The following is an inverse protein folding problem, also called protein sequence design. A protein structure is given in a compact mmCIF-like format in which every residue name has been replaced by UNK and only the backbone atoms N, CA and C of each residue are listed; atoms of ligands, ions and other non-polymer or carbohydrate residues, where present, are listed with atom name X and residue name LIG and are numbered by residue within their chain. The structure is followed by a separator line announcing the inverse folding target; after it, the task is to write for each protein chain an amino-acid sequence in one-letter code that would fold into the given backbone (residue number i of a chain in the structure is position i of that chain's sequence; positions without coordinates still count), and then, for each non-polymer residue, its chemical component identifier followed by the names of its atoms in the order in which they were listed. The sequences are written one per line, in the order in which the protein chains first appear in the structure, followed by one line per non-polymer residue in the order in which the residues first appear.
data_IF_683252671325
#
_entry.id   IF_683252671325
#
_cell.length_a   1.000
_cell.length_b   1.000
_cell.length_c   1.000
_cell.angle_alpha   90.00
_cell.angle_beta   90.00
_cell.angle_gamma   90.00
#
_symmetry.space_group_name_H-M   'P 1'
#
loop_
_entity.id
_entity.type
_entity.pdbx_description
1 polymer ?
#
# COMPACT_ATOMS: atom_id res chain seq x y z
N UNK A 1 -1.93 -67.66 -33.44
CA UNK A 1 -0.77 -68.55 -33.34
C UNK A 1 0.58 -67.91 -31.98
N UNK A 2 0.82 -68.07 -30.98
CA UNK A 2 1.06 -69.28 -30.56
C UNK A 2 1.23 -69.17 -29.12
N UNK A 3 0.56 -70.16 -28.21
CA UNK A 3 1.18 -70.85 -27.48
C UNK A 3 1.95 -70.06 -26.22
N UNK A 4 1.82 -70.00 -24.73
CA UNK A 4 2.09 -71.21 -23.96
C UNK A 4 1.39 -70.71 -22.59
N UNK A 5 0.95 -71.37 -21.76
CA UNK A 5 0.69 -71.29 -20.31
C UNK A 5 1.57 -72.20 -19.90
N UNK A 6 1.75 -72.24 -18.21
CA UNK A 6 1.65 -73.05 -17.07
C UNK A 6 3.44 -73.99 -16.81
N UNK A 7 3.05 -74.73 -15.77
CA UNK A 7 3.41 -74.67 -14.18
C UNK A 7 4.62 -75.38 -13.66
N UNK A 8 4.66 -74.70 -12.32
CA UNK A 8 5.40 -75.85 -11.36
C UNK A 8 5.47 -75.01 -10.16
N UNK A 9 5.84 -74.95 -8.64
CA UNK A 9 5.14 -76.17 -8.42
C UNK A 9 5.34 -76.32 -6.55
N UNK A 10 4.31 -76.39 -6.19
CA UNK A 10 5.06 -76.64 -4.52
C UNK A 10 6.24 -76.02 -3.40
N UNK A 11 5.77 -75.75 -2.55
CA UNK A 11 6.59 -75.64 -1.30
C UNK A 11 5.65 -74.76 -0.13
N UNK A 12 4.92 -75.92 0.16
CA UNK A 12 4.23 -75.23 1.90
C UNK A 12 5.66 -75.37 2.83
N UNK A 13 5.63 -74.46 3.57
CA UNK A 13 6.20 -74.34 4.56
C UNK A 13 5.29 -73.39 5.89
N UNK A 14 4.99 -74.55 6.51
CA UNK A 14 4.00 -74.33 7.67
C UNK A 14 5.23 -73.92 8.82
N UNK A 15 5.20 -72.50 9.09
CA UNK A 15 5.97 -71.56 10.14
C UNK A 15 4.91 -71.53 11.18
N UNK A 16 5.13 -72.72 12.44
CA UNK A 16 4.27 -72.12 14.03
C UNK A 16 5.35 -71.44 14.76
N UNK A 17 4.46 -69.75 14.59
CA UNK A 17 4.86 -68.78 15.12
C UNK A 17 3.91 -68.82 16.71
N UNK A 18 4.87 -69.40 17.64
CA UNK A 18 4.79 -69.30 18.96
C UNK A 18 4.59 -67.84 19.09
N UNK A 19 3.38 -67.42 19.46
CA UNK A 19 3.18 -66.18 20.15
C UNK A 19 3.27 -66.16 21.62
N UNK A 20 4.72 -66.07 21.94
CA UNK A 20 4.54 -64.78 23.25
C UNK A 20 4.11 -63.60 23.55
N UNK A 21 2.62 -63.86 23.78
CA UNK A 21 2.16 -62.52 24.27
C UNK A 21 2.70 -61.72 25.56
N UNK A 22 3.68 -61.36 25.74
CA UNK A 22 4.70 -60.66 26.92
C UNK A 22 3.64 -59.43 27.11
N UNK A 23 3.30 -59.19 27.76
CA UNK A 23 1.25 -58.53 28.28
C UNK A 23 2.64 -57.60 29.59
N UNK A 24 3.31 -56.81 28.51
CA UNK A 24 4.28 -55.41 28.94
C UNK A 24 3.01 -54.16 29.24
N UNK A 25 3.02 -54.37 30.79
CA UNK A 25 2.18 -53.52 31.38
C UNK A 25 2.70 -51.88 31.09
N UNK A 26 2.73 -51.52 29.54
CA UNK A 26 2.72 -49.91 29.25
C UNK A 26 1.86 -49.11 29.95
N UNK A 27 2.86 -48.54 31.06
CA UNK A 27 1.79 -46.98 31.57
C UNK A 27 1.73 -46.48 30.42
N UNK A 28 0.65 -46.01 29.99
CA UNK A 28 0.15 -45.40 29.01
C UNK A 28 0.86 -43.69 29.46
N UNK A 29 2.02 -43.32 28.37
CA UNK A 29 2.54 -42.19 28.31
C UNK A 29 1.42 -41.17 28.12
N UNK A 30 1.01 -40.32 28.90
CA UNK A 30 -0.25 -39.22 28.64
C UNK A 30 1.32 -38.21 28.11
N UNK A 31 0.97 -37.95 26.81
CA UNK A 31 1.78 -36.94 25.88
C UNK A 31 1.04 -35.98 26.20
N UNK A 32 1.21 -35.11 27.50
CA UNK A 32 0.74 -33.90 27.65
C UNK A 32 1.46 -33.03 26.79
N UNK A 33 0.42 -32.88 25.33
CA UNK A 33 0.26 -31.85 24.18
C UNK A 33 0.34 -30.90 24.76
N UNK A 34 1.83 -29.56 25.21
CA UNK A 34 1.81 -28.58 25.18
C UNK A 34 0.69 -27.96 24.00
N UNK A 35 0.25 -26.80 24.49
CA UNK A 35 -1.04 -26.33 23.42
C UNK A 35 0.17 -25.44 23.06
N UNK A 36 0.16 -25.22 21.63
CA UNK A 36 1.11 -24.39 20.39
C UNK A 36 0.34 -23.18 20.74
N UNK A 37 1.65 -22.02 21.06
CA UNK A 37 1.63 -20.81 20.74
C UNK A 37 0.58 -20.36 20.10
N UNK A 38 -0.24 -19.09 20.26
CA UNK A 38 -1.22 -18.73 19.16
C UNK A 38 -0.10 -17.84 18.50
N UNK A 39 -0.52 -17.84 17.12
CA UNK A 39 0.42 -17.04 16.02
C UNK A 39 -0.90 -16.22 15.42
N UNK A 40 -1.68 -15.27 16.18
CA UNK A 40 -1.79 -14.02 15.87
C UNK A 40 -1.50 -13.06 14.63
N UNK A 41 -0.40 -12.91 14.74
CA UNK A 41 0.40 -11.71 13.97
C UNK A 41 0.33 -12.78 12.51
N UNK A 42 0.59 -11.39 11.88
CA UNK A 42 1.36 -11.63 10.41
C UNK A 42 1.89 -10.84 9.58
N UNK A 43 3.53 -11.43 9.90
CA UNK A 43 4.50 -10.36 9.23
C UNK A 43 4.15 -10.97 7.47
N UNK A 44 4.22 -9.91 6.44
CA UNK A 44 4.01 -9.67 5.49
C UNK A 44 4.11 -8.82 4.17
N UNK A 45 4.39 -8.55 2.89
CA UNK A 45 5.08 -7.59 2.64
C UNK A 45 4.15 -6.47 1.95
N UNK A 46 4.33 -5.71 1.83
CA UNK A 46 3.08 -4.32 2.04
C UNK A 46 3.49 -3.33 1.40
N UNK A 47 2.05 -2.72 0.98
CA UNK A 47 2.35 -1.00 0.45
C UNK A 47 2.44 -0.14 1.10
N UNK A 48 3.58 0.53 0.72
CA UNK A 48 3.19 1.90 1.36
C UNK A 48 3.08 2.81 0.23
N UNK A 49 1.78 3.89 0.41
CA UNK A 49 1.24 4.48 -1.01
C UNK A 49 1.68 6.27 -0.47
N UNK A 50 2.68 6.70 -1.49
CA UNK A 50 3.11 7.93 -1.36
C UNK A 50 2.72 8.65 -2.68
N UNK A 51 2.42 10.02 -2.60
CA UNK A 51 2.37 10.80 -3.21
C UNK A 51 3.26 11.94 -3.60
N UNK A 52 3.69 12.50 -4.44
CA UNK A 52 3.95 13.98 -5.09
C UNK A 52 3.89 14.89 -4.08
N UNK A 53 5.16 15.64 -4.23
CA UNK A 53 4.68 16.89 -2.78
C UNK A 53 6.16 17.64 -2.73
N UNK A 54 6.11 18.54 -4.07
CA UNK A 54 7.32 19.20 -4.36
C UNK A 54 8.36 18.56 -5.29
N UNK A 55 9.51 18.36 -4.45
CA UNK A 55 10.40 17.45 -5.06
C UNK A 55 10.48 16.36 -4.65
N UNK A 56 9.74 15.76 -3.06
CA UNK A 56 9.87 14.71 -2.54
C UNK A 56 8.52 13.63 -2.43
N UNK A 57 8.48 12.93 -2.21
CA UNK A 57 7.16 12.04 -1.92
C UNK A 57 6.98 12.02 -0.50
N UNK A 58 5.86 11.98 -0.27
CA UNK A 58 4.94 11.85 1.23
C UNK A 58 3.84 10.35 1.71
N UNK A 59 4.40 10.40 2.72
CA UNK A 59 3.37 8.75 3.01
C UNK A 59 2.08 9.52 3.20
N UNK A 60 1.06 8.78 2.24
CA UNK A 60 -0.28 8.60 2.73
C UNK A 60 -0.84 8.17 4.45
N UNK A 61 -0.65 8.97 5.02
CA UNK A 61 -1.56 8.57 6.36
C UNK A 61 -3.08 8.93 6.76
N UNK A 62 -3.56 8.68 5.61
CA UNK A 62 -5.21 8.99 5.96
C UNK A 62 -5.53 9.50 4.64
N UNK A 63 -7.15 8.53 4.29
CA UNK A 63 -7.83 9.33 2.81
C UNK A 63 -9.42 9.70 3.56
N UNK A 64 -9.95 10.82 3.37
CA UNK A 64 -11.16 11.26 3.44
C UNK A 64 -11.87 12.04 2.24
N UNK A 65 -12.88 11.29 1.57
CA UNK A 65 -13.84 11.83 0.45
C UNK A 65 -12.66 12.45 -0.42
N UNK A 66 -11.83 11.61 -1.32
CA UNK A 66 -10.86 12.00 -2.11
C UNK A 66 -9.55 13.28 -2.06
N UNK A 67 -9.41 13.37 -0.42
CA UNK A 67 -8.39 13.73 0.24
C UNK A 67 -7.81 13.45 1.02
N UNK A 68 -6.26 13.12 1.19
CA UNK A 68 -5.35 12.53 1.69
C UNK A 68 -4.81 12.95 2.90
N UNK A 69 -4.25 12.84 3.97
CA UNK A 69 -3.31 13.69 4.88
C UNK A 69 -1.90 13.05 4.51
N UNK A 70 -0.76 13.68 4.42
CA UNK A 70 0.40 13.03 4.61
C UNK A 70 1.22 13.45 5.64
N UNK A 71 2.32 12.98 5.72
CA UNK A 71 3.33 12.72 6.92
C UNK A 71 4.06 14.28 7.18
N UNK A 72 4.21 14.76 5.46
CA UNK A 72 4.37 16.11 5.36
C UNK A 72 3.78 17.41 5.50
N UNK A 73 2.25 17.14 5.48
CA UNK A 73 1.21 17.83 5.74
C UNK A 73 0.11 17.27 6.55
N UNK A 74 -0.06 18.40 7.35
CA UNK A 74 -0.95 18.26 8.56
C UNK A 74 -2.39 18.22 8.16
N UNK A 75 -2.56 19.19 6.69
CA UNK A 75 -3.88 19.33 6.09
C UNK A 75 -4.27 18.06 5.07
N UNK A 76 -5.94 18.34 4.80
CA UNK A 76 -5.91 17.22 3.68
C UNK A 76 -5.68 17.76 2.53
N UNK A 77 -5.04 17.28 1.48
CA UNK A 77 -4.99 17.72 0.40
C UNK A 77 -5.70 16.95 -0.70
N UNK A 78 -6.59 17.27 -1.81
CA UNK A 78 -7.10 17.18 -2.99
C UNK A 78 -5.99 15.78 -3.97
N UNK A 79 -6.66 14.36 -3.78
CA UNK A 79 -5.89 13.87 -4.36
C UNK A 79 -5.82 13.91 -6.15
N UNK A 80 -6.38 14.96 -6.28
CA UNK A 80 -6.12 15.36 -7.74
C UNK A 80 -4.99 16.49 -7.68
N UNK A 81 -4.22 16.68 -6.85
CA UNK A 81 -3.57 18.21 -7.05
C UNK A 81 -2.66 16.55 -7.19
N UNK A 82 -1.72 16.03 -6.84
CA UNK A 82 -1.13 15.12 -7.10
C UNK A 82 -0.47 14.86 -8.81
N UNK A 83 0.74 14.84 -9.20
CA UNK A 83 0.84 14.90 -10.46
C UNK A 83 1.29 13.23 -10.42
N UNK A 84 1.80 12.61 -9.46
CA UNK A 84 2.37 11.41 -9.35
C UNK A 84 1.92 10.67 -7.91
N UNK A 85 2.13 9.45 -7.97
CA UNK A 85 1.89 8.27 -6.84
C UNK A 85 2.93 7.37 -7.25
N UNK A 86 3.54 6.89 -6.05
CA UNK A 86 4.98 5.77 -6.21
C UNK A 86 4.35 4.26 -4.82
N UNK A 87 4.29 3.34 -5.18
CA UNK A 87 4.98 2.29 -4.12
C UNK A 87 5.89 2.20 -3.91
N UNK A 88 5.87 1.43 -2.64
CA UNK A 88 7.31 1.74 -2.06
C UNK A 88 6.90 0.08 -1.07
N UNK A 89 7.24 -1.50 -1.60
CA UNK A 89 7.54 -2.43 -0.76
C UNK A 89 7.62 -2.31 0.42
N UNK A 90 7.17 -2.34 1.75
CA UNK A 90 7.72 -2.80 2.98
C UNK A 90 7.69 -3.71 3.40
N UNK A 91 8.12 -4.53 4.44
CA UNK A 91 7.77 -5.31 5.38
C UNK A 91 7.13 -4.64 6.74
N UNK A 92 5.64 -5.48 6.77
CA UNK A 92 4.90 -4.76 7.80
C UNK A 92 4.02 -6.06 8.70
N UNK A 93 3.98 -5.70 9.96
CA UNK A 93 3.38 -6.41 10.77
C UNK A 93 1.53 -5.91 11.11
N UNK A 94 0.79 -6.96 10.80
CA UNK A 94 -0.52 -6.52 11.34
C UNK A 94 -1.09 -7.81 11.90
N UNK A 95 -2.54 -7.86 12.75
CA UNK A 95 -2.82 -9.32 12.98
C UNK A 95 -4.25 -8.93 12.17
N UNK A 96 -4.91 -10.21 13.25
CA UNK A 96 -6.69 -10.69 12.70
C UNK A 96 -6.79 -10.53 10.85
N UNK A 97 -6.23 -11.07 9.87
CA UNK A 97 -6.61 -11.04 8.48
C UNK A 97 -8.09 -10.86 8.34
N UNK A 98 -7.86 -9.56 7.82
CA UNK A 98 -8.84 -9.03 6.64
C UNK A 98 -9.35 -10.31 5.82
N UNK A 99 -11.22 -10.54 5.51
CA UNK A 99 -11.01 -11.15 4.25
C UNK A 99 -11.58 -10.29 3.18
N UNK A 100 -11.31 -10.80 1.77
CA UNK A 100 -11.56 -9.76 0.62
C UNK A 100 -11.97 -11.43 -0.12
N UNK A 101 -13.04 -10.86 -0.30
CA UNK A 101 -13.95 -11.78 -1.32
C UNK A 101 -14.85 -11.68 -2.50
N UNK A 102 -15.06 -12.32 -3.32
CA UNK A 102 -16.20 -12.19 -4.96
C UNK A 102 -15.63 -10.76 -5.51
N UNK A 103 -14.16 -10.62 -5.76
CA UNK A 103 -13.68 -9.56 -6.68
C UNK A 103 -14.26 -9.54 -7.74
N UNK A 104 -14.80 -8.56 -8.39
CA UNK A 104 -15.40 -8.77 -9.62
C UNK A 104 -14.87 -7.37 -10.44
N UNK A 105 -14.75 -7.74 -12.04
CA UNK A 105 -14.01 -6.63 -12.43
C UNK A 105 -15.05 -6.39 -13.68
N UNK A 106 -16.06 -5.13 -14.05
CA UNK A 106 -16.54 -4.95 -15.52
C UNK A 106 -16.21 -3.49 -15.94
N UNK A 107 -16.09 -3.59 -17.43
CA UNK A 107 -16.26 -2.64 -18.18
C UNK A 107 -17.84 -2.03 -18.21
N UNK A 108 -17.74 -0.61 -18.02
CA UNK A 108 -18.82 0.37 -18.10
C UNK A 108 -19.28 1.31 -18.62
N UNK A 109 -19.85 2.03 -19.11
CA UNK A 109 -19.88 3.11 -20.26
C UNK A 109 -19.54 4.79 -18.66
N UNK A 110 -18.84 5.31 -18.44
CA UNK A 110 -18.21 6.41 -17.91
C UNK A 110 -19.77 7.23 -17.76
N UNK A 111 -20.04 7.92 -16.80
CA UNK A 111 -21.27 8.81 -16.67
C UNK A 111 -21.04 9.91 -17.26
N UNK A 112 -21.67 10.86 -18.13
CA UNK A 112 -21.38 11.88 -19.16
C UNK A 112 -20.85 13.15 -18.40
N UNK A 113 -21.21 13.10 -16.96
CA UNK A 113 -20.36 14.27 -16.16
C UNK A 113 -18.86 13.95 -16.05
N UNK A 114 -18.94 12.52 -16.18
CA UNK A 114 -16.93 11.99 -15.80
C UNK A 114 -16.87 12.01 -17.24
N UNK A 115 -16.95 11.58 -18.49
CA UNK A 115 -16.84 11.80 -19.79
C UNK A 115 -16.06 13.56 -20.11
N UNK A 116 -17.09 14.23 -19.43
CA UNK A 116 -16.52 15.74 -19.42
C UNK A 116 -16.30 16.60 -18.61
N UNK A 117 -15.33 15.50 -17.71
CA UNK A 117 -14.11 15.72 -16.71
C UNK A 117 -12.99 15.29 -17.20
N UNK A 118 -12.85 13.68 -17.90
CA UNK A 118 -11.86 13.47 -18.97
C UNK A 118 -11.52 14.52 -19.61
N UNK A 119 -12.77 14.82 -20.66
CA UNK A 119 -12.10 15.85 -21.92
C UNK A 119 -11.61 17.41 -21.09
N UNK A 120 -12.30 17.85 -20.17
CA UNK A 120 -11.28 18.90 -19.53
C UNK A 120 -9.78 18.78 -19.08
N UNK A 121 -9.74 17.89 -18.54
CA UNK A 121 -8.77 17.11 -18.16
C UNK A 121 -7.30 16.98 -19.68
N UNK A 122 -7.89 16.32 -20.35
CA UNK A 122 -7.40 16.29 -21.77
C UNK A 122 -7.09 17.26 -22.13
N UNK A 123 -7.87 18.30 -21.98
CA UNK A 123 -7.88 20.01 -22.68
C UNK A 123 -6.77 20.59 -21.87
N UNK A 124 -7.00 20.34 -20.50
CA UNK A 124 -5.93 21.05 -20.00
C UNK A 124 -4.55 20.35 -20.45
N UNK A 125 -4.13 19.57 -20.37
CA UNK A 125 -2.82 18.63 -20.62
C UNK A 125 -2.69 19.07 -22.28
N UNK A 126 -3.71 19.54 -23.42
CA UNK A 126 -3.44 20.17 -24.59
C UNK A 126 -3.04 21.53 -24.10
N UNK A 127 -3.57 22.70 -23.31
CA UNK A 127 -3.46 23.55 -23.11
C UNK A 127 -2.04 23.78 -22.99
N UNK A 128 -1.77 22.85 -21.84
CA UNK A 128 -0.22 22.67 -20.83
C UNK A 128 0.76 22.73 -22.20
N UNK A 129 0.49 21.87 -22.96
CA UNK A 129 1.00 21.03 -24.22
C UNK A 129 1.83 22.45 -25.19
N UNK A 130 0.38 22.75 -25.55
CA UNK A 130 0.50 24.11 -26.35
C UNK A 130 1.28 25.32 -25.30
N UNK A 131 1.38 25.84 -24.41
CA UNK A 131 2.15 26.60 -23.70
C UNK A 131 3.73 26.00 -23.70
N UNK A 132 3.70 24.76 -23.86
CA UNK A 132 5.48 24.66 -23.61
C UNK A 132 5.93 24.87 -24.74
N UNK A 133 5.44 24.58 -26.05
CA UNK A 133 5.75 24.26 -27.29
C UNK A 133 6.01 26.41 -27.90
N UNK A 134 5.04 26.98 -27.25
CA UNK A 134 5.14 28.16 -26.89
C UNK A 134 6.06 29.02 -27.18
N UNK A 135 6.74 28.10 -25.79
CA UNK A 135 7.69 28.84 -24.73
C UNK A 135 8.70 28.39 -25.42
N UNK A 136 9.07 26.95 -25.73
CA UNK A 136 10.20 26.19 -26.92
C UNK A 136 10.19 27.49 -27.84
N UNK A 137 9.17 27.36 -28.48
CA UNK A 137 9.37 28.47 -29.79
C UNK A 137 10.12 30.06 -29.53
N UNK A 138 9.03 30.26 -28.58
CA UNK A 138 10.20 31.93 -28.34
C UNK A 138 11.28 31.85 -27.42
N UNK A 139 11.97 30.54 -27.03
CA UNK A 139 13.60 30.51 -26.48
C UNK A 139 13.95 30.51 -28.16
N UNK A 140 13.44 29.61 -28.98
CA UNK A 140 14.08 29.53 -30.37
C UNK A 140 14.04 31.12 -30.86
N UNK A 141 13.43 31.43 -31.10
CA UNK A 141 12.91 32.80 -31.87
C UNK A 141 14.07 34.02 -31.30
N UNK A 142 14.18 33.92 -29.59
CA UNK A 142 14.90 34.26 -28.67
C UNK A 142 16.66 34.27 -29.49
N UNK A 143 16.96 32.34 -29.83
CA UNK A 143 18.43 32.30 -29.95
C UNK A 143 18.44 32.25 -31.37
N UNK A 144 17.38 32.53 -32.01
CA UNK A 144 17.45 32.72 -33.41
C UNK A 144 17.70 34.01 -34.02
N UNK A 145 17.87 35.24 -32.95
CA UNK A 145 17.53 37.02 -33.40
C UNK A 145 19.00 37.36 -33.05
N UNK A 146 19.77 37.55 -34.68
CA UNK A 146 20.91 38.06 -34.28
C UNK A 146 21.27 39.29 -33.45
N UNK A 147 22.33 39.04 -33.04
CA UNK A 147 22.31 40.84 -31.65
C UNK A 147 22.60 41.80 -32.67
N UNK A 148 21.76 43.09 -32.73
CA UNK A 148 21.78 43.65 -33.84
C UNK A 148 23.39 44.79 -33.45
N UNK A 149 24.60 44.89 -34.04
CA UNK A 149 25.35 45.84 -33.52
C UNK A 149 24.99 47.30 -33.07
N UNK A 150 25.77 48.17 -32.47
CA UNK A 150 25.30 49.91 -32.22
C UNK A 150 25.41 50.17 -33.79
N UNK A 151 25.92 50.06 -34.95
CA UNK A 151 25.83 50.11 -36.37
C UNK A 151 24.17 49.78 -37.01
N UNK A 152 23.59 48.96 -36.61
CA UNK A 152 22.15 48.53 -37.20
C UNK A 152 22.44 47.37 -37.75
N UNK A 153 23.83 46.93 -38.23
CA UNK A 153 24.19 45.74 -38.95
C UNK A 153 23.93 44.73 -37.91
N UNK A 154 23.28 43.64 -38.40
CA UNK A 154 23.27 42.14 -37.85
C UNK A 154 24.61 41.44 -37.37
N UNK A 155 25.18 40.80 -36.55
CA UNK A 155 26.18 40.44 -36.26
C UNK A 155 26.00 38.99 -36.57
N UNK A 156 26.56 39.18 -37.54
CA UNK A 156 26.66 37.25 -38.03
C UNK A 156 27.76 36.26 -36.84
N UNK A 157 27.07 35.78 -36.38
CA UNK A 157 28.52 34.48 -35.83
C UNK A 157 28.52 33.43 -36.24
N UNK A 158 29.57 33.70 -36.93
CA UNK A 158 30.63 33.12 -38.08
C UNK A 158 30.66 31.37 -37.28
N UNK A 159 29.94 30.61 -36.31
CA UNK A 159 29.75 29.24 -36.03
C UNK A 159 29.24 29.08 -36.57
N UNK A 160 29.82 27.91 -37.50
CA UNK A 160 28.46 26.74 -38.14
C UNK A 160 27.76 25.97 -37.78
N UNK A 161 28.37 25.55 -36.51
CA UNK A 161 27.76 24.37 -35.15
C UNK A 161 26.09 24.98 -34.66
N UNK A 162 26.24 26.37 -34.56
CA UNK A 162 25.09 26.93 -34.16
C UNK A 162 23.50 26.91 -35.45
N UNK A 163 24.06 26.59 -36.43
CA UNK A 163 22.70 26.72 -37.86
C UNK A 163 22.64 25.53 -37.98
N UNK A 164 23.49 24.09 -37.89
CA UNK A 164 23.00 23.17 -37.97
C UNK A 164 22.03 22.34 -37.05
N UNK A 165 22.01 23.35 -35.80
CA UNK A 165 21.61 23.04 -34.21
C UNK A 165 20.43 23.53 -34.64
N UNK A 166 19.89 24.83 -34.85
CA UNK A 166 18.38 25.63 -35.14
C UNK A 166 17.75 24.86 -36.42
N UNK A 167 18.50 24.01 -37.25
CA UNK A 167 17.71 23.46 -38.24
C UNK A 167 17.22 21.96 -38.12
N UNK A 168 18.17 21.19 -37.17
CA UNK A 168 17.89 19.96 -36.59
C UNK A 168 16.53 20.11 -35.74
N UNK A 169 17.00 21.47 -35.13
CA UNK A 169 15.58 21.85 -34.07
C UNK A 169 14.14 21.58 -34.84
N UNK A 170 14.56 22.96 -35.43
CA UNK A 170 13.04 23.06 -36.77
C UNK A 170 12.75 21.47 -37.43
N UNK A 171 13.58 20.61 -37.84
CA UNK A 171 13.14 19.45 -38.42
C UNK A 171 12.41 18.39 -37.12
N UNK A 172 13.00 18.30 -36.22
CA UNK A 172 12.27 17.64 -34.67
C UNK A 172 10.77 18.10 -34.23
N UNK A 173 11.06 19.61 -34.26
CA UNK A 173 9.42 20.29 -34.16
C UNK A 173 8.39 19.76 -35.40
N UNK A 174 9.06 19.92 -36.79
CA UNK A 174 7.88 19.53 -37.97
C UNK A 174 7.62 17.68 -37.56
N UNK A 175 8.45 17.34 -37.38
CA UNK A 175 8.29 15.53 -37.39
C UNK A 175 7.22 15.47 -35.89
N UNK A 176 7.27 16.35 -34.95
CA UNK A 176 6.79 16.54 -34.05
C UNK A 176 5.07 16.74 -34.08
N UNK A 177 4.80 17.71 -35.02
CA UNK A 177 3.72 18.59 -35.53
C UNK A 177 3.08 17.78 -36.42
N UNK A 178 3.56 16.81 -37.06
CA UNK A 178 2.58 15.52 -37.94
C UNK A 178 2.47 14.66 -37.48
N UNK A 179 3.25 14.11 -36.33
CA UNK A 179 2.97 13.38 -35.18
C UNK A 179 1.44 13.26 -34.57
N UNK A 180 1.57 15.21 -34.06
CA UNK A 180 0.74 14.99 -33.21
C UNK A 180 -0.65 15.07 -33.97
N UNK A 181 -0.64 16.44 -35.34
CA UNK A 181 -2.01 16.46 -35.86
C UNK A 181 -2.40 14.77 -36.53
N UNK A 182 -1.55 13.96 -36.35
CA UNK A 182 -2.32 12.26 -37.05
C UNK A 182 -3.01 11.85 -35.62
N UNK A 183 -2.72 13.01 -34.26
CA UNK A 183 -3.59 12.03 -33.05
C UNK A 183 -4.68 12.65 -32.94
N UNK A 184 -4.76 14.53 -33.52
CA UNK A 184 -5.31 15.00 -33.20
C UNK A 184 -6.98 14.98 -34.42
N UNK A 185 -6.53 14.82 -35.31
CA UNK A 185 -7.72 14.11 -36.55
C UNK A 185 -8.56 12.88 -37.06
N UNK A 186 -8.18 12.41 -35.66
CA UNK A 186 -8.84 11.38 -35.25
C UNK A 186 -10.31 11.72 -34.85
N UNK A 187 -11.48 11.72 -36.09
CA UNK A 187 -12.40 12.83 -35.99
C UNK A 187 -13.85 12.06 -35.64
N UNK A 188 -13.34 10.60 -34.65
CA UNK A 188 -14.07 9.49 -34.25
C UNK A 188 -14.86 10.76 -32.48
N UNK A 189 -13.83 11.38 -32.15
CA UNK A 189 -14.24 12.14 -30.61
C UNK A 189 -14.91 12.85 -30.76
N UNK A 190 -15.18 13.78 -32.10
CA UNK A 190 -16.21 14.51 -31.91
C UNK A 190 -17.33 14.62 -32.11
N UNK A 191 -17.76 13.58 -33.27
CA UNK A 191 -19.28 13.15 -33.32
C UNK A 191 -20.29 12.44 -32.39
N UNK A 192 -19.13 12.22 -31.17
CA UNK A 192 -20.08 12.00 -29.74
C UNK A 192 -21.02 13.23 -29.04
N UNK A 193 -20.66 14.16 -29.51
CA UNK A 193 -21.07 15.58 -28.64
C UNK A 193 -22.48 15.23 -28.89
N UNK A 194 -23.30 14.89 -29.82
CA UNK A 194 -24.89 14.76 -30.66
C UNK A 194 -25.60 14.07 -29.49
N UNK A 195 -25.57 13.75 -28.30
CA UNK A 195 -26.64 13.56 -27.17
C UNK A 195 -26.59 11.55 -27.71
N UNK A 196 -25.16 11.24 -27.90
CA UNK A 196 -25.14 9.40 -27.81
C UNK A 196 -24.51 9.21 -26.85
N UNK A 197 -24.77 8.44 -26.54
CA UNK A 197 -24.27 7.32 -25.43
C UNK A 197 -23.05 7.02 -26.07
N UNK A 198 -21.83 7.61 -25.20
CA UNK A 198 -20.70 6.87 -25.75
C UNK A 198 -20.44 5.81 -24.83
N UNK A 199 -21.23 4.72 -26.28
CA UNK A 199 -21.27 3.31 -26.20
C UNK A 199 -19.78 2.39 -25.91
N UNK A 200 -18.84 3.61 -25.62
CA UNK A 200 -17.88 2.96 -25.36
C UNK A 200 -17.49 2.84 -23.93
N UNK A 201 -16.99 1.42 -23.09
CA UNK A 201 -16.98 1.53 -22.18
C UNK A 201 -15.61 2.13 -21.69
N UNK A 202 -15.52 2.82 -20.60
CA UNK A 202 -14.21 3.70 -20.60
C UNK A 202 -14.00 4.00 -18.80
N UNK A 203 -14.85 3.21 -18.33
CA UNK A 203 -14.70 3.05 -16.61
C UNK A 203 -14.58 1.62 -16.58
N UNK A 204 -14.02 1.84 -15.19
CA UNK A 204 -14.23 0.00 -14.74
C UNK A 204 -14.60 0.17 -13.14
N UNK A 205 -16.02 -0.37 -13.30
CA UNK A 205 -16.43 -1.03 -12.09
C UNK A 205 -15.70 -2.20 -11.24
N UNK A 206 -15.40 -1.63 -9.83
CA UNK A 206 -14.72 -2.98 -8.97
C UNK A 206 -15.90 -3.13 -8.05
N UNK A 207 -16.05 -4.36 -7.92
CA UNK A 207 -16.68 -4.74 -6.90
C UNK A 207 -16.34 -5.91 -5.98
N UNK A 208 -16.28 -5.78 -4.49
CA UNK A 208 -15.79 -6.86 -3.72
C UNK A 208 -16.16 -6.93 -2.14
N UNK A 209 -16.67 -7.86 -1.67
CA UNK A 209 -17.05 -8.06 -0.53
C UNK A 209 -15.53 -8.23 0.63
N UNK A 210 -15.72 -7.27 1.53
CA UNK A 210 -14.29 -7.29 2.53
C UNK A 210 -15.11 -7.12 3.96
N UNK A 211 -14.61 -7.93 5.28
CA UNK A 211 -14.84 -8.32 6.35
C UNK A 211 -13.28 -8.38 7.50
N UNK A 212 -13.86 -7.73 8.26
CA UNK A 212 -12.60 -8.41 9.13
C UNK A 212 -13.11 -8.99 10.65
N UNK A 213 -12.67 -10.06 11.35
CA UNK A 213 -12.77 -10.27 12.53
C UNK A 213 -13.00 -9.86 14.02
N UNK A 214 -12.56 -8.05 13.70
CA UNK A 214 -12.79 -7.38 14.71
C UNK A 214 -12.86 -6.15 13.78
N UNK A 215 -13.60 -5.22 15.16
CA UNK A 215 -14.12 -3.78 14.45
C UNK A 215 -12.97 -3.19 14.07
N UNK A 216 -13.21 -2.61 13.24
CA UNK A 216 -12.11 -1.35 12.35
C UNK A 216 -12.74 -0.34 12.05
N UNK A 217 -12.52 0.50 12.27
CA UNK A 217 -12.83 2.06 12.21
C UNK A 217 -12.12 2.77 10.94
N UNK A 218 -12.51 3.72 10.35
CA UNK A 218 -11.99 4.85 9.83
C UNK A 218 -10.86 3.95 8.59
N UNK A 219 -10.94 2.82 8.39
CA UNK A 219 -10.33 1.74 7.00
C UNK A 219 -11.27 2.80 5.72
N UNK A 220 -9.84 2.64 4.70
CA UNK A 220 -10.26 2.76 3.35
C UNK A 220 -9.36 2.05 2.78
N UNK A 221 -9.18 1.89 1.39
CA UNK A 221 -8.91 1.09 0.28
C UNK A 221 -8.19 1.73 -0.66
N UNK A 222 -6.87 1.68 -0.88
CA UNK A 222 -6.57 1.29 -2.29
C UNK A 222 -6.05 0.39 -3.40
N UNK A 223 -6.48 0.39 -4.22
CA UNK A 223 -6.69 -0.34 -5.13
C UNK A 223 -5.83 -0.43 -6.42
N UNK A 224 -5.14 -1.05 -6.73
CA UNK A 224 -3.83 -1.22 -8.35
C UNK A 224 -4.72 -1.86 -9.02
N UNK A 225 -5.21 -1.47 -10.46
CA UNK A 225 -5.99 -1.69 -11.41
C UNK A 225 -4.95 -1.82 -12.79
N UNK A 226 -4.27 -3.25 -13.10
CA UNK A 226 -3.29 -3.54 -14.18
C UNK A 226 -3.96 -3.41 -15.34
N UNK A 227 -4.29 -2.46 -16.09
CA UNK A 227 -4.91 -2.09 -17.50
C UNK A 227 -3.95 -2.54 -18.62
N UNK A 228 -4.49 -3.14 -20.08
CA UNK A 228 -3.56 -3.01 -21.41
C UNK A 228 -4.58 -1.98 -22.29
N UNK A 229 -4.06 -1.46 -22.51
CA UNK A 229 -4.51 -0.80 -24.31
C UNK A 229 -3.92 -1.06 -25.27
N UNK A 230 -4.02 -0.57 -26.82
CA UNK A 230 -3.40 -1.36 -27.78
C UNK A 230 -2.06 -0.57 -28.16
N UNK A 231 -2.13 0.59 -27.76
CA UNK A 231 -0.58 1.34 -27.43
C UNK A 231 0.56 0.71 -25.98
N UNK A 232 -0.74 0.34 -25.01
CA UNK A 232 0.61 0.26 -23.54
C UNK A 232 0.29 -1.36 -23.42
N UNK A 233 1.18 -1.82 -23.30
CA UNK A 233 1.40 -3.13 -22.68
C UNK A 233 1.09 -3.66 -20.77
N UNK A 234 0.83 -2.58 -20.39
CA UNK A 234 0.40 -2.63 -18.91
C UNK A 234 0.59 -1.31 -17.99
N UNK A 235 -0.32 -0.60 -18.06
CA UNK A 235 -0.90 0.65 -17.78
C UNK A 235 -1.50 0.45 -15.83
N UNK A 236 -1.03 0.61 -14.73
CA UNK A 236 -1.12 0.92 -13.30
C UNK A 236 -2.51 1.80 -13.25
N UNK A 237 -3.42 1.54 -12.67
CA UNK A 237 -4.65 2.74 -12.81
C UNK A 237 -4.84 2.22 -11.20
N UNK A 238 -4.88 4.15 -10.11
CA UNK A 238 -4.79 3.53 -8.89
C UNK A 238 -6.18 4.51 -8.55
N UNK A 239 -6.92 3.46 -7.13
CA UNK A 239 -8.19 3.86 -7.18
C UNK A 239 -8.02 4.12 -5.45
N UNK A 240 -9.03 5.08 -4.61
CA UNK A 240 -9.33 5.11 -3.77
C UNK A 240 -10.80 5.26 -3.58
N UNK A 241 -11.36 4.48 -1.73
CA UNK A 241 -12.49 4.62 -1.70
C UNK A 241 -12.40 4.27 0.15
N UNK A 242 -13.46 5.05 0.06
CA UNK A 242 -13.75 5.14 2.15
C UNK A 242 -14.77 4.12 2.10
N UNK A 243 -14.11 2.98 3.20
CA UNK A 243 -14.84 1.99 4.18
C UNK A 243 -15.27 2.13 5.32
N UNK A 244 -14.74 3.27 6.04
CA UNK A 244 -15.16 3.90 6.90
C UNK A 244 -15.09 2.61 8.51
N UNK A 245 -15.84 1.69 8.20
CA UNK A 245 -16.04 0.80 9.19
C UNK A 245 -16.49 -0.53 8.42
N UNK A 246 -15.42 -1.58 9.32
CA UNK A 246 -15.36 -3.09 8.93
C UNK A 246 -15.42 -3.94 10.00
N UNK A 247 -16.63 -5.01 9.77
CA UNK A 247 -16.39 -6.21 11.17
C UNK A 247 -16.91 -7.35 10.43
N UNK A 248 -17.18 -8.13 11.20
CA UNK A 248 -17.44 -9.67 11.32
C UNK A 248 -18.01 -9.81 9.57
N UNK A 249 -19.03 -8.47 9.29
CA UNK A 249 -19.89 -8.69 8.51
C UNK A 249 -19.53 -8.42 7.41
N UNK A 250 -19.49 -9.38 6.08
CA UNK A 250 -19.08 -8.91 4.94
C UNK A 250 -19.87 -7.52 4.70
N UNK A 251 -18.92 -7.02 4.17
CA UNK A 251 -19.42 -5.25 3.24
C UNK A 251 -19.12 -5.48 1.82
N UNK A 252 -20.20 -5.49 0.91
CA UNK A 252 -19.84 -4.89 -0.01
C UNK A 252 -19.47 -3.72 -0.29
N UNK A 253 -18.24 -3.57 -1.59
CA UNK A 253 -17.33 -1.99 -1.77
C UNK A 253 -17.45 -2.11 -3.52
N UNK A 254 -17.70 -0.95 -4.22
CA UNK A 254 -18.41 -0.95 -5.03
C UNK A 254 -17.23 0.65 -5.70
N UNK A 255 -16.48 0.34 -6.45
CA UNK A 255 -15.74 1.44 -6.49
C UNK A 255 -15.59 1.91 -8.13
N UNK A 256 -15.53 3.01 -8.64
CA UNK A 256 -15.67 3.29 -10.46
C UNK A 256 -15.18 4.20 -10.48
N UNK A 257 -13.99 3.65 -11.59
CA UNK A 257 -12.69 3.82 -11.64
C UNK A 257 -13.26 4.84 -13.30
N UNK A 258 -13.39 6.02 -13.75
CA UNK A 258 -13.84 6.87 -14.58
C UNK A 258 -12.14 7.39 -15.75
N UNK A 259 -13.04 7.53 -16.83
CA UNK A 259 -11.46 8.24 -17.35
C UNK A 259 -10.71 7.59 -17.67
N UNK A 260 -10.48 6.01 -18.23
CA UNK A 260 -10.11 5.48 -18.63
C UNK A 260 -10.01 5.14 -20.18
N UNK A 261 -8.70 5.34 -21.09
CA UNK A 261 -8.49 4.81 -22.70
C UNK A 261 -10.00 4.13 -23.12
N UNK A 262 -10.38 4.11 -23.90
CA UNK A 262 -11.17 3.41 -24.76
C UNK A 262 -10.63 2.05 -25.28
N UNK A 263 -11.88 1.23 -25.28
CA UNK A 263 -11.01 0.05 -25.58
C UNK A 263 -9.98 -0.57 -24.52
N UNK A 264 -9.57 -0.92 -23.30
CA UNK A 264 -8.94 -1.37 -21.98
C UNK A 264 -9.72 -2.93 -21.94
N UNK A 265 -8.21 -3.50 -21.65
CA UNK A 265 -8.17 -4.97 -20.78
C UNK A 265 -7.79 -5.23 -19.61
N UNK A 266 -8.46 -5.38 -18.75
CA UNK A 266 -8.08 -5.60 -17.33
C UNK A 266 -7.44 -6.53 -17.20
N UNK A 267 -6.11 -6.46 -16.90
CA UNK A 267 -5.20 -7.98 -16.38
C UNK A 267 -5.24 -8.39 -14.72
N UNK A 268 -4.88 -6.94 -13.97
CA UNK A 268 -5.00 -7.78 -12.74
C UNK A 268 -5.88 -6.77 -12.37
N UNK A 269 -6.55 -7.15 -10.93
CA UNK A 269 -6.78 -6.40 -9.45
C UNK A 269 -6.45 -6.24 -8.39
N UNK A 270 -5.26 -5.74 -7.63
CA UNK A 270 -4.90 -5.78 -6.42
C UNK A 270 -5.50 -4.61 -5.44
N UNK A 271 -6.21 -5.28 -4.00
CA UNK A 271 -7.21 -4.76 -3.31
C UNK A 271 -6.03 -4.34 -2.12
N UNK A 272 -5.68 -3.36 -1.63
CA UNK A 272 -5.17 -3.20 -0.30
C UNK A 272 -5.97 -2.24 0.65
N UNK A 273 -6.33 -2.69 2.13
CA UNK A 273 -7.05 -2.19 3.11
C UNK A 273 -6.24 -1.13 3.96
N UNK A 274 -6.52 -0.21 4.42
CA UNK A 274 -5.48 0.79 4.86
C UNK A 274 -6.36 1.27 6.31
N UNK A 275 -5.69 2.01 7.28
CA UNK A 275 -6.10 2.54 8.29
C UNK A 275 -5.06 3.27 9.20
N UNK A 276 -5.38 4.43 9.14
CA UNK A 276 -4.17 5.37 9.65
C UNK A 276 -3.32 5.28 8.97
N UNK A 277 -2.65 5.13 7.86
CA UNK A 277 -1.53 5.56 6.77
C UNK A 277 -1.09 3.89 6.74
N UNK A 278 -1.53 2.45 7.63
CA UNK A 278 -1.33 0.89 8.25
C UNK A 278 -1.80 0.07 7.51
N UNK A 279 -1.06 -0.60 6.33
CA UNK A 279 -2.09 -1.12 5.66
C UNK A 279 -2.29 -2.83 6.52
N UNK A 280 -3.77 -3.22 6.61
CA UNK A 280 -4.42 -4.75 7.53
C UNK A 280 -3.60 -5.19 6.21
N UNK A 281 -3.72 -6.58 7.12
CA UNK A 281 -3.21 -7.44 6.21
C UNK A 281 -4.34 -8.23 6.01
N UNK A 282 -4.17 -8.71 4.95
CA UNK A 282 -5.51 -10.05 4.13
C UNK A 282 -5.14 -10.75 3.37
N UNK A 283 -6.28 -11.53 3.50
CA UNK A 283 -6.06 -12.91 2.86
C UNK A 283 -5.37 -13.38 1.68
N UNK A 284 -5.11 -11.61 0.84
CA UNK A 284 -4.82 -11.89 -0.40
C UNK A 284 -3.38 -11.09 -0.45
N UNK A 285 -2.65 -10.78 0.81
CA UNK A 285 -1.24 -9.99 0.61
C UNK A 285 -0.43 -11.24 0.74
N UNK A 286 0.84 -10.83 -0.11
CA UNK A 286 1.73 -11.71 -0.56
C UNK A 286 2.69 -12.09 0.82
N UNK A 287 3.52 -13.18 0.99
CA UNK A 287 4.30 -13.51 1.44
C UNK A 287 3.96 -13.42 3.01
N UNK A 288 2.85 -14.09 3.43
CA UNK A 288 2.50 -13.50 5.21
C UNK A 288 3.00 -15.08 6.16
N UNK A 289 4.06 -14.63 7.10
CA UNK A 289 4.38 -15.58 7.94
C UNK A 289 3.54 -15.22 9.20
N UNK A 290 3.40 -16.59 9.85
CA UNK A 290 2.57 -16.32 11.07
C UNK A 290 3.41 -16.28 12.28
N UNK A 291 3.59 -15.48 13.14
CA UNK A 291 4.35 -15.01 14.10
C UNK A 291 3.60 -15.08 15.72
N UNK A 292 4.40 -15.26 16.47
CA UNK A 292 3.66 -15.44 18.19
C UNK A 292 3.69 -13.89 18.31
N UNK A 293 3.10 -13.49 19.58
CA UNK A 293 3.61 -12.13 20.18
C UNK A 293 5.13 -11.89 20.42
N UNK A 294 5.82 -12.70 20.71
CA UNK A 294 7.33 -12.57 21.05
C UNK A 294 7.95 -12.52 19.86
N UNK A 295 7.50 -13.29 19.06
CA UNK A 295 8.18 -13.25 17.63
C UNK A 295 8.39 -11.71 17.03
N UNK A 296 7.28 -11.65 17.31
CA UNK A 296 6.20 -10.18 16.73
C UNK A 296 7.21 -8.76 17.48
N UNK A 297 7.41 -9.12 18.79
CA UNK A 297 7.81 -7.85 19.49
C UNK A 297 9.49 -8.09 19.10
N UNK A 298 9.93 -9.47 18.82
CA UNK A 298 11.34 -9.14 18.49
C UNK A 298 11.59 -8.55 17.12
N UNK A 299 10.96 -9.15 16.17
CA UNK A 299 10.77 -8.41 15.16
C UNK A 299 11.02 -7.12 14.93
N UNK A 300 9.84 -6.30 15.96
CA UNK A 300 10.06 -4.76 15.72
C UNK A 300 11.04 -4.09 16.32
N UNK A 301 11.35 -5.04 17.30
CA UNK A 301 12.61 -4.27 18.71
C UNK A 301 13.83 -4.22 17.58
N UNK A 302 14.24 -5.32 16.20
CA UNK A 302 15.36 -5.17 15.68
C UNK A 302 15.09 -4.26 14.24
N UNK A 303 13.94 -3.96 13.99
CA UNK A 303 13.58 -2.54 13.14
C UNK A 303 14.25 -1.34 13.53
N UNK A 304 13.25 -1.14 15.30
CA UNK A 304 13.71 0.31 15.84
C UNK A 304 14.98 0.45 15.64
N UNK A 305 15.78 -0.58 16.55
CA UNK A 305 17.47 -0.61 16.36
C UNK A 305 17.95 -0.52 15.11
N UNK A 306 17.58 -0.94 14.27
CA UNK A 306 18.32 -0.43 12.57
C UNK A 306 17.62 0.48 12.49
N UNK A 307 16.63 0.80 12.79
CA UNK A 307 16.78 2.63 12.14
C UNK A 307 17.02 3.31 12.98
N UNK A 308 17.99 3.35 14.52
CA UNK A 308 18.62 4.39 15.42
C UNK A 308 20.10 3.48 15.57
N UNK A 309 20.53 2.95 14.65
CA UNK A 309 22.16 2.64 14.61
C UNK A 309 22.78 4.17 14.75
N UNK A 310 23.74 3.63 15.91
CA UNK A 310 24.79 4.79 17.14
C UNK A 310 23.53 5.97 17.39
N UNK A 311 21.73 5.76 17.40
CA UNK A 311 21.74 6.86 18.53
C UNK A 311 21.09 6.49 19.67
N UNK A 312 21.21 7.05 20.60
CA UNK A 312 20.28 7.46 21.59
C UNK A 312 18.77 8.34 21.64
N UNK A 313 17.70 6.70 22.24
CA UNK A 313 16.72 7.32 22.01
C UNK A 313 16.15 6.54 23.58
N UNK A 314 15.17 7.60 23.90
CA UNK A 314 13.90 7.35 25.06
C UNK A 314 13.34 5.77 24.55
N UNK A 315 12.86 5.13 25.52
CA UNK A 315 11.68 3.73 25.33
C UNK A 315 10.38 4.75 25.17
N UNK A 316 9.71 3.69 24.59
CA UNK A 316 8.60 4.11 23.73
C UNK A 316 7.62 2.64 24.56
N UNK A 317 6.28 2.84 23.88
CA UNK A 317 5.02 1.70 23.81
C UNK A 317 5.25 1.09 22.58
N UNK A 318 5.03 -0.41 22.31
CA UNK A 318 5.37 -0.65 20.95
C UNK A 318 3.45 -0.90 20.47
N UNK A 319 3.00 0.36 20.25
CA UNK A 319 1.76 0.22 20.08
C UNK A 319 0.75 -0.66 19.22
N UNK A 320 1.72 -1.46 17.87
CA UNK A 320 1.29 -2.02 17.18
C UNK A 320 1.04 -3.95 18.16
N UNK A 321 1.47 -4.05 18.99
CA UNK A 321 1.41 -5.13 20.16
C UNK A 321 0.53 -4.97 21.31
N UNK A 322 -0.33 -3.50 21.52
CA UNK A 322 -1.15 -2.98 22.47
C UNK A 322 -2.08 -4.07 22.43
N UNK A 323 -2.76 -4.51 23.97
CA UNK A 323 -3.60 -5.41 24.58
C UNK A 323 -4.96 -5.13 24.02
N UNK A 324 -5.83 -6.38 23.89
CA UNK A 324 -6.59 -6.42 22.77
C UNK A 324 -7.80 -5.22 23.42
N UNK A 325 -7.73 -5.03 24.60
CA UNK A 325 -8.67 -4.27 25.55
C UNK A 325 -8.52 -2.49 24.87
N UNK A 326 -7.04 -2.81 24.60
CA UNK A 326 -7.47 -0.86 24.29
C UNK A 326 -7.95 -0.69 22.37
N UNK A 327 -7.90 -2.13 21.57
CA UNK A 327 -8.06 -2.33 20.64
C UNK A 327 -9.91 -2.13 20.60
N UNK A 328 -10.14 -3.06 21.68
CA UNK A 328 -11.84 -3.02 21.81
C UNK A 328 -12.30 -1.68 21.98
N UNK A 329 -11.79 -0.99 22.77
CA UNK A 329 -12.60 0.65 23.09
C UNK A 329 -12.74 1.45 22.36
N UNK A 330 -13.29 2.30 22.48
CA UNK A 330 -13.85 3.31 20.92
C UNK A 330 -13.56 4.80 22.13
N UNK A 331 -13.14 4.84 23.13
CA UNK A 331 -13.40 5.95 24.42
C UNK A 331 -11.93 6.03 25.12
N UNK A 332 -11.38 6.84 24.33
CA UNK A 332 -10.13 7.96 24.79
C UNK A 332 -9.89 7.69 26.15
N UNK A 333 -11.14 9.06 26.61
CA UNK A 333 -10.79 9.07 27.99
C UNK A 333 -11.17 8.56 29.23
N UNK A 334 -11.21 7.12 28.99
CA UNK A 334 -11.34 6.16 29.80
C UNK A 334 -9.69 5.88 29.46
N UNK A 335 -9.30 6.05 28.95
CA UNK A 335 -7.56 5.53 29.60
C UNK A 335 -6.53 6.89 29.54
N UNK A 336 -7.01 8.06 29.99
CA UNK A 336 -6.32 9.44 29.81
C UNK A 336 -5.70 9.41 31.14
N UNK A 337 -4.63 8.76 31.48
CA UNK A 337 -4.03 8.84 32.70
C UNK A 337 -2.30 8.93 32.20
N UNK A 338 -1.67 10.19 32.35
CA UNK A 338 -0.48 10.46 31.70
C UNK A 338 0.78 9.56 33.16
N UNK A 339 1.33 8.98 33.05
CA UNK A 339 2.63 7.90 34.09
C UNK A 339 3.83 7.64 33.54
N UNK A 340 4.53 7.66 34.46
CA UNK A 340 6.14 7.45 34.28
C UNK A 340 6.07 6.13 34.36
N UNK A 341 7.11 4.83 33.72
CA UNK A 341 7.30 3.75 34.02
C UNK A 341 8.99 3.82 33.52
N UNK A 342 8.93 2.58 34.71
CA UNK A 342 10.69 2.32 33.86
C UNK A 342 10.52 0.78 33.34
N UNK A 343 11.34 1.00 32.49
CA UNK A 343 10.97 -0.35 31.26
C UNK A 343 12.97 -0.84 31.24
N UNK A 344 12.83 -2.07 30.99
CA UNK A 344 13.78 -3.16 31.17
C UNK A 344 15.08 -2.65 29.78
N UNK A 345 15.89 -3.43 29.35
CA UNK A 345 16.53 -3.81 28.22
C UNK A 345 15.95 -4.35 27.28
N UNK A 346 14.70 -5.71 28.17
CA UNK A 346 13.90 -5.89 27.33
C UNK A 346 12.58 -5.58 26.93
N UNK A 347 12.79 -4.86 27.28
CA UNK A 347 11.14 -4.06 27.14
C UNK A 347 9.78 -4.12 27.81
N UNK A 348 10.00 -4.76 28.94
CA UNK A 348 9.28 -4.60 30.06
C UNK A 348 9.11 -3.77 31.00
N UNK A 349 8.20 -3.51 31.57
CA UNK A 349 7.63 -2.74 32.47
C UNK A 349 8.11 -3.51 34.01
N UNK A 350 9.11 -2.72 34.58
CA UNK A 350 9.71 -3.33 35.23
C UNK A 350 8.97 -2.28 37.23
N UNK A 351 8.56 -1.21 36.62
CA UNK A 351 7.72 -0.39 37.56
C UNK A 351 6.94 0.81 37.20
N UNK A 352 6.07 1.13 37.97
CA UNK A 352 4.85 2.35 37.76
C UNK A 352 5.23 3.35 38.38
N UNK A 353 5.19 4.39 38.57
CA UNK A 353 5.38 5.85 39.19
C UNK A 353 4.31 5.40 40.87
N UNK A 354 5.01 5.39 41.65
CA UNK A 354 4.05 4.86 43.07
C UNK A 354 3.16 6.43 43.89
N UNK A 355 3.62 7.34 42.90
CA UNK A 355 2.90 9.18 42.97
C UNK A 355 1.84 8.88 42.60
N UNK A 356 1.52 8.39 41.25
CA UNK A 356 0.87 8.46 40.27
C UNK A 356 -0.57 7.58 40.69
N UNK A 357 -1.87 8.18 40.79
CA UNK A 357 -2.88 7.75 41.23
C UNK A 357 -3.64 6.91 39.79
N UNK A 358 -3.27 5.57 39.64
CA UNK A 358 -3.84 4.85 38.24
C UNK A 358 -5.02 4.03 38.33
N UNK A 359 -6.26 3.86 37.58
CA UNK A 359 -7.19 2.45 37.68
C UNK A 359 -5.95 1.34 37.89
N UNK A 360 -6.42 0.45 38.35
CA UNK A 360 -6.16 -0.64 38.30
C UNK A 360 -6.08 -0.93 37.37
N UNK A 361 -7.17 -1.31 36.31
CA UNK A 361 -7.10 -1.89 35.23
C UNK A 361 -6.32 -0.85 34.20
N UNK A 362 -5.79 -0.13 34.24
CA UNK A 362 -5.25 0.36 33.37
C UNK A 362 -4.01 0.23 33.71
N UNK A 363 -3.56 0.27 35.51
CA UNK A 363 -2.10 -0.52 35.48
C UNK A 363 -2.06 -1.27 35.04
N UNK A 364 -2.59 -2.96 34.96
CA UNK A 364 -2.58 -3.95 34.11
C UNK A 364 -1.93 -3.85 32.61
N UNK A 365 -3.08 -2.93 32.33
CA UNK A 365 -3.00 -2.65 30.99
C UNK A 365 -1.64 -2.10 30.41
N UNK A 366 -1.08 -1.41 31.11
CA UNK A 366 0.46 -0.67 30.92
C UNK A 366 1.45 -2.08 31.28
N UNK A 367 1.52 -2.98 32.36
CA UNK A 367 2.14 -3.83 32.46
C UNK A 367 2.69 -4.92 31.88
N UNK A 368 1.31 -4.93 30.92
CA UNK A 368 0.90 -6.22 29.34
C UNK A 368 1.40 -5.14 28.41
N UNK A 369 1.53 -4.17 28.68
CA UNK A 369 1.98 -3.52 26.66
C UNK A 369 3.50 -3.64 27.24
N UNK A 370 3.93 -3.85 25.82
CA UNK A 370 5.65 -4.03 25.71
C UNK A 370 5.93 -2.75 25.27
N UNK A 371 7.20 -2.04 25.72
CA UNK A 371 7.98 -1.27 25.32
C UNK A 371 8.92 -1.75 24.57
N UNK A 372 9.16 -0.71 23.36
CA UNK A 372 10.73 -0.96 22.96
C UNK A 372 11.69 -0.48 23.77
N UNK A 373 12.61 -0.85 24.40
CA UNK A 373 13.70 -0.11 24.83
C UNK A 373 14.39 0.83 24.83
N UNK A 374 14.86 1.18 25.90
CA UNK A 374 15.33 2.58 25.71
C UNK A 374 16.87 2.11 24.90
N UNK A 375 17.63 3.30 24.22
CA UNK A 375 18.80 3.19 23.28
C UNK A 375 19.88 3.93 23.39
N UNK A 376 20.90 3.24 24.15
CA UNK A 376 22.22 4.31 24.35
C UNK A 376 22.97 3.92 22.97
N UNK A 377 23.33 4.62 21.73
CA UNK A 377 24.53 4.59 20.85
C UNK A 377 23.93 3.34 20.32
N UNK A 378 22.92 2.73 20.36
CA UNK A 378 22.12 1.65 19.50
C UNK A 378 22.19 0.24 20.06
N UNK A 379 22.24 0.32 20.87
CA UNK A 379 22.38 -0.74 22.32
C UNK A 379 21.33 -0.35 23.48
N UNK A 380 20.32 -1.57 23.43
CA UNK A 380 19.47 -1.28 24.19
C UNK A 380 19.85 -1.02 25.72
N UNK A 381 18.75 -0.80 26.34
CA UNK A 381 19.35 0.01 28.16
C UNK A 381 17.64 -0.18 28.66
N UNK A 382 17.83 -0.17 29.89
CA UNK A 382 17.15 0.25 31.06
C UNK A 382 16.60 1.75 30.93
N UNK A 383 15.58 2.13 30.76
CA UNK A 383 15.58 3.50 30.88
C UNK A 383 13.41 3.69 31.24
N UNK A 384 13.20 5.15 31.62
CA UNK A 384 12.13 5.81 31.84
C UNK A 384 11.53 5.70 30.59
N UNK A 385 10.19 5.85 30.51
CA UNK A 385 8.97 6.25 29.34
C UNK A 385 7.96 6.91 30.00
N UNK A 386 7.55 8.11 29.63
CA UNK A 386 6.48 8.82 29.75
C UNK A 386 5.47 7.65 28.75
N UNK A 387 4.14 8.04 29.13
CA UNK A 387 3.07 7.25 28.66
C UNK A 387 1.99 7.80 29.08
N UNK A 388 0.47 7.78 28.10
CA UNK A 388 -0.47 7.97 28.54
C UNK A 388 -1.54 6.77 27.22
N UNK A 389 -2.42 6.22 27.93
CA UNK A 389 -2.59 4.94 26.69
C UNK A 389 -3.98 5.57 25.96
N UNK A 390 -3.87 6.57 26.12
CA UNK A 390 -5.02 7.80 25.36
C UNK A 390 -4.46 7.85 24.18
N UNK A 391 -3.29 7.93 23.74
CA UNK A 391 -2.02 8.28 22.79
C UNK A 391 -2.55 7.39 21.61
N UNK A 392 -2.48 6.15 22.40
CA UNK A 392 -2.97 4.73 21.36
C UNK A 392 -4.25 4.95 20.22
N UNK A 393 -4.84 6.36 20.62
CA UNK A 393 -6.34 6.40 20.00
C UNK A 393 -6.07 7.27 18.80
N UNK A 394 -5.42 8.17 18.56
CA UNK A 394 -4.77 8.82 18.05
C UNK A 394 -4.24 9.05 16.57
#
# INVERSE_FOLDING_TARGET
MSFRRSPLSHLLIAATLLSLSTHANAKEKTVSSQTAPEREYRLFVGLNVEVSQGDEYALIEGYVRNRVRTDSSPGLVALRNFDDMRFTYSPKLSRHPLKIAKVKTQKIASTAKAALKAMRNQQALSDFRDREISALQAELRSAGNPEIGEDGSPIVSTDPDSNDAAIQAADQLSQFEDMTNGLINDTDYADGLKGGKSDTPNALLITAEVSSPILITDAYLVGVARIRTEESVGRDVIFFDRIARLDQKPRQIKVVKEGLPGEFKVLDVRIHVYRNGQELVTDKSEKQFALTREEAFEYLTLERTSKNRGKSVAAEPAWSLAPAELFASAKADAYDFPMTVEVDAMGKVTKIDPTIIVPENVAALVTQLPFFPGLEDGVAVASTAQINLASFFR
#
